data_IF_045139840546
#
_entry.id   IF_045139840546
#
_cell.length_a   1.000
_cell.length_b   1.000
_cell.length_c   1.000
_cell.angle_alpha   90.00
_cell.angle_beta   90.00
_cell.angle_gamma   90.00
#
_symmetry.space_group_name_H-M   'P 1'
#
loop_
_entity.id
_entity.type
_entity.pdbx_description
1 polymer ?
#
# COMPACT_ATOMS: atom_id res chain seq x y z
N UNK A 1 3.39 6.03 -15.55
CA UNK A 1 3.06 5.39 -14.17
C UNK A 1 1.30 5.87 -13.63
N UNK A 2 1.83 6.91 -14.19
CA UNK A 2 -0.11 8.05 -13.92
C UNK A 2 -1.25 7.43 -14.21
N UNK A 3 -1.35 7.02 -15.44
CA UNK A 3 -2.47 6.43 -15.65
C UNK A 3 -2.85 5.18 -14.83
N UNK A 4 -2.22 3.89 -14.47
CA UNK A 4 -2.58 3.40 -13.38
C UNK A 4 -3.62 4.15 -11.80
N UNK A 5 -2.79 5.32 -11.74
CA UNK A 5 -3.28 6.09 -10.67
C UNK A 5 -4.65 6.62 -11.15
N UNK A 6 -4.88 7.25 -12.15
CA UNK A 6 -5.77 8.22 -12.16
C UNK A 6 -6.85 7.20 -12.40
N UNK A 7 -6.61 5.86 -12.90
CA UNK A 7 -8.26 5.38 -13.56
C UNK A 7 -8.48 3.99 -12.46
N UNK A 8 -9.73 4.07 -11.92
CA UNK A 8 -10.17 2.85 -11.10
C UNK A 8 -10.07 1.77 -12.05
N UNK A 9 -9.71 0.67 -11.32
CA UNK A 9 -9.52 -1.17 -11.65
C UNK A 9 -10.26 -1.97 -11.73
N UNK A 10 -10.94 -2.46 -12.75
CA UNK A 10 -11.88 -3.73 -12.90
C UNK A 10 -11.38 -5.01 -12.00
N UNK A 11 -11.41 -5.75 -10.47
CA UNK A 11 -11.25 -6.29 -9.47
C UNK A 11 -11.58 -7.31 -9.50
N UNK A 12 -12.89 -7.31 -9.55
CA UNK A 12 -14.18 -8.65 -9.06
C UNK A 12 -13.31 -10.13 -10.13
N UNK A 13 -13.66 -11.11 -9.03
CA UNK A 13 -12.84 -12.17 -9.68
C UNK A 13 -11.53 -11.84 -9.51
N UNK A 14 -10.74 -11.35 -9.99
CA UNK A 14 -9.14 -10.79 -10.85
C UNK A 14 -8.02 -11.15 -9.43
N UNK A 15 -7.18 -11.90 -9.05
CA UNK A 15 -5.95 -12.69 -8.65
C UNK A 15 -5.43 -11.54 -7.90
N UNK A 16 -5.80 -11.37 -6.55
CA UNK A 16 -5.09 -10.26 -5.90
C UNK A 16 -3.94 -10.86 -4.80
N UNK A 17 -3.08 -10.13 -4.45
CA UNK A 17 -1.92 -10.57 -3.29
C UNK A 17 -2.12 -10.52 -1.95
N UNK A 18 -3.80 -9.77 -1.95
CA UNK A 18 -4.22 -9.16 -0.24
C UNK A 18 -4.86 -10.57 0.48
N UNK A 19 -4.07 -10.70 1.57
CA UNK A 19 -4.67 -11.88 2.27
C UNK A 19 -3.75 -12.63 2.08
N UNK A 20 -2.78 -13.27 1.17
CA UNK A 20 -1.77 -14.19 1.18
C UNK A 20 -0.31 -13.60 1.34
N UNK A 21 0.09 -12.67 0.86
CA UNK A 21 1.25 -11.93 1.35
C UNK A 21 1.41 -10.61 1.57
N UNK A 22 0.55 -10.55 1.15
CA UNK A 22 0.07 -8.90 1.79
C UNK A 22 -0.92 -8.56 2.76
N UNK A 23 -1.21 -7.75 3.66
CA UNK A 23 -2.26 -7.70 4.66
C UNK A 23 -2.61 -6.11 5.32
N UNK A 24 -3.44 -6.14 5.62
CA UNK A 24 -3.74 -4.53 6.34
C UNK A 24 -3.79 -4.72 7.65
N UNK A 25 -3.09 -4.05 9.07
CA UNK A 25 -3.38 -3.82 10.22
C UNK A 25 -4.14 -2.63 10.60
N UNK A 26 -4.98 -2.74 11.82
CA UNK A 26 -5.12 -1.24 12.39
C UNK A 26 -4.50 -1.30 13.77
N UNK A 27 -5.17 -0.32 14.06
CA UNK A 27 -4.05 0.19 15.55
C UNK A 27 -4.23 -0.46 16.49
N UNK A 28 -5.22 -1.46 16.70
CA UNK A 28 -5.70 -2.57 17.76
C UNK A 28 -5.02 -3.91 17.36
N UNK A 29 -4.52 -3.54 16.12
CA UNK A 29 -3.64 -5.33 15.94
C UNK A 29 -4.59 -6.30 14.82
N UNK A 30 -5.66 -5.91 14.66
CA UNK A 30 -6.84 -6.19 13.61
C UNK A 30 -6.48 -6.44 12.12
N UNK A 31 -5.51 -7.75 11.97
CA UNK A 31 -5.52 -8.22 10.45
C UNK A 31 -7.06 -8.40 9.02
N UNK A 32 -6.88 -7.66 8.77
CA UNK A 32 -7.85 -7.86 7.23
C UNK A 32 -7.08 -8.14 5.91
N UNK A 33 -6.99 -8.91 5.13
CA UNK A 33 -6.53 -8.63 3.82
C UNK A 33 -6.40 -7.37 3.17
N UNK A 34 -7.36 -6.73 2.55
CA UNK A 34 -7.18 -5.13 2.16
C UNK A 34 -7.98 -4.26 3.03
N UNK A 35 -7.87 -3.04 2.93
CA UNK A 35 -8.16 -1.97 3.73
C UNK A 35 -9.76 -1.89 3.59
N UNK A 36 -10.09 -1.99 2.08
CA UNK A 36 -11.66 -1.74 1.98
C UNK A 36 -12.27 -3.35 2.33
N UNK A 37 -12.20 -4.72 2.44
CA UNK A 37 -12.63 -5.37 2.45
C UNK A 37 -12.85 -5.97 4.11
N UNK A 38 -13.72 -5.57 4.75
CA UNK A 38 -13.93 -5.68 5.99
C UNK A 38 -13.81 -7.12 6.74
N UNK A 39 -13.77 -8.34 6.10
CA UNK A 39 -13.82 -9.31 6.69
C UNK A 39 -12.48 -9.73 7.30
N UNK A 40 -12.20 -10.22 8.65
CA UNK A 40 -10.86 -10.39 9.43
C UNK A 40 -10.46 -11.84 9.22
N UNK A 41 -9.02 -11.58 9.54
CA UNK A 41 -7.86 -12.54 9.35
C UNK A 41 -7.73 -13.27 10.42
N UNK A 42 -7.63 -11.99 11.42
CA UNK A 42 -7.38 -12.13 13.26
C UNK A 42 -6.98 -11.15 13.50
N UNK A 43 -6.27 -11.53 14.92
CA UNK A 43 -5.40 -10.19 15.46
C UNK A 43 -3.34 -10.11 15.06
N UNK A 44 -2.88 -9.29 15.06
CA UNK A 44 -1.29 -9.73 14.82
C UNK A 44 -0.59 -10.02 15.91
N UNK A 45 -1.26 -9.56 16.88
CA UNK A 45 -0.25 -9.68 18.24
C UNK A 45 -0.56 -10.99 19.19
N UNK A 46 -1.79 -11.48 18.84
CA UNK A 46 -1.79 -13.23 18.86
C UNK A 46 -1.46 -14.07 17.96
N UNK A 47 -1.33 -13.38 16.85
CA UNK A 47 -0.48 -14.46 15.59
C UNK A 47 -2.15 -15.20 15.01
N UNK A 48 -3.06 -14.82 15.31
CA UNK A 48 -4.23 -15.81 14.81
C UNK A 48 -4.49 -15.36 13.08
N UNK A 49 -4.39 -14.71 12.90
CA UNK A 49 -4.27 -14.11 11.54
C UNK A 49 -3.77 -15.24 10.22
N UNK A 50 -2.31 -15.90 10.71
CA UNK A 50 -1.54 -16.73 9.81
C UNK A 50 -2.60 -18.01 9.45
N UNK A 51 -3.34 -18.32 10.47
CA UNK A 51 -3.81 -19.30 10.05
C UNK A 51 -5.06 -19.14 8.54
N UNK A 52 -5.48 -17.67 8.84
CA UNK A 52 -6.32 -17.47 8.01
C UNK A 52 -5.68 -16.57 6.08
N UNK A 53 -4.02 -16.96 6.03
CA UNK A 53 -3.39 -16.40 4.75
C UNK A 53 -3.95 -17.77 3.70
N UNK A 54 -4.03 -17.24 2.81
CA UNK A 54 -4.22 -17.45 1.59
C UNK A 54 -4.61 -16.61 0.23
N UNK A 55 -4.26 -17.63 -1.13
CA UNK A 55 -4.77 -16.83 -2.54
C UNK A 55 -6.06 -16.67 -2.61
N UNK A 56 -6.85 -14.98 -3.30
CA UNK A 56 -8.03 -15.14 -2.98
C UNK A 56 -8.24 -14.35 -4.03
N UNK A 57 -9.67 -14.42 -4.89
CA UNK A 57 -9.89 -13.34 -5.94
C UNK A 57 -10.55 -11.98 -4.91
N UNK A 58 -10.17 -10.54 -5.43
CA UNK A 58 -10.71 -9.50 -4.84
C UNK A 58 -12.35 -9.64 -5.28
N UNK A 59 -12.77 -9.60 -3.85
CA UNK A 59 -14.57 -9.03 -3.88
C UNK A 59 -14.86 -8.34 -4.32
N UNK A 60 -14.16 -6.97 -3.97
CA UNK A 60 -14.48 -5.70 -4.87
C UNK A 60 -14.68 -5.19 -6.35
N UNK A 61 -15.83 -4.95 -6.68
CA UNK A 61 -15.98 -4.60 -8.10
C UNK A 61 -15.31 -3.73 -9.08
N UNK A 62 -14.32 -3.01 -7.99
CA UNK A 62 -13.63 -1.98 -8.60
C UNK A 62 -12.61 -1.55 -7.60
N UNK A 63 -11.59 -1.43 -7.59
CA UNK A 63 -9.58 -1.17 -7.21
C UNK A 63 -9.81 0.14 -7.20
N UNK A 64 -9.28 1.02 -6.57
CA UNK A 64 -9.27 2.78 -7.04
C UNK A 64 -7.76 3.29 -6.23
N UNK A 65 -7.52 2.82 -4.79
CA UNK A 65 -6.69 3.03 -3.70
C UNK A 65 -4.97 2.10 -4.08
N UNK A 66 -4.38 3.01 -4.50
CA UNK A 66 -2.99 2.70 -5.05
C UNK A 66 -2.42 1.19 -3.97
N UNK A 67 -2.78 1.58 -2.44
CA UNK A 67 -2.05 0.29 -1.60
C UNK A 67 -3.23 -1.07 -1.74
N UNK A 68 -4.00 -0.87 -2.59
CA UNK A 68 -4.72 -2.23 -3.07
C UNK A 68 -4.60 -2.68 -4.39
N UNK A 69 -4.49 -1.34 -5.52
CA UNK A 69 -4.40 -1.71 -7.11
C UNK A 69 -2.99 -1.93 -7.07
N UNK A 70 -2.32 -1.84 -6.55
CA UNK A 70 -1.12 -2.77 -6.94
C UNK A 70 -0.49 -3.88 -6.63
N UNK A 71 -1.47 -4.63 -5.46
CA UNK A 71 -1.28 -5.79 -5.72
C UNK A 71 -2.82 -6.89 -6.38
N UNK A 72 -3.10 -6.06 -7.12
CA UNK A 72 -3.59 -7.00 -8.53
C UNK A 72 -2.34 -7.77 -9.18
N UNK A 73 -2.91 -8.86 -9.64
CA UNK A 73 -1.25 -9.51 -10.27
C UNK A 73 -1.63 -9.59 -11.49
N UNK A 74 -3.09 -9.05 -12.27
CA UNK A 74 -3.20 -8.33 -13.38
C UNK A 74 -2.85 -7.29 -14.04
N UNK A 75 -1.97 -6.63 -13.04
CA UNK A 75 -1.11 -4.67 -13.40
C UNK A 75 0.05 -5.17 -13.33
N UNK A 76 1.07 -4.47 -14.17
CA UNK A 76 2.11 -5.16 -14.10
C UNK A 76 3.38 -4.22 -13.21
N UNK A 77 2.51 -3.94 -12.08
CA UNK A 77 2.84 -2.75 -10.86
C UNK A 77 4.28 -3.48 -10.16
N UNK A 78 4.08 -4.63 -10.04
CA UNK A 78 4.85 -5.55 -8.81
C UNK A 78 6.37 -5.61 -9.86
N UNK A 79 6.37 -6.09 -11.14
CA UNK A 79 7.36 -5.69 -11.96
C UNK A 79 8.25 -4.37 -11.87
N UNK A 80 7.07 -3.31 -12.28
CA UNK A 80 7.72 -1.71 -12.46
C UNK A 80 7.95 -1.48 -11.05
N UNK A 81 7.53 -1.73 -9.85
CA UNK A 81 7.93 -1.23 -8.65
C UNK A 81 9.27 -2.23 -7.54
N UNK A 82 8.86 -3.13 -8.45
CA UNK A 82 9.75 -4.53 -7.21
C UNK A 82 9.89 -4.69 -6.10
N UNK A 83 10.79 -3.74 -5.47
CA UNK A 83 11.67 -3.18 -3.86
C UNK A 83 10.42 -2.57 -3.54
N UNK A 84 10.08 -1.55 -4.09
CA UNK A 84 9.65 -0.28 -3.96
C UNK A 84 7.99 0.26 -4.07
N UNK A 85 7.39 -0.73 -4.30
CA UNK A 85 6.19 -1.07 -4.25
C UNK A 85 5.04 -0.03 -3.21
N UNK A 86 5.25 -0.21 -1.99
CA UNK A 86 4.72 0.56 -0.84
C UNK A 86 5.39 2.30 -1.01
N UNK A 87 6.62 2.46 -1.33
CA UNK A 87 6.87 3.67 -1.29
C UNK A 87 6.63 4.57 -2.77
N UNK A 88 6.16 3.81 -3.94
CA UNK A 88 5.71 3.91 -5.11
C UNK A 88 7.34 4.36 -6.06
N UNK A 89 8.16 3.92 -5.55
CA UNK A 89 9.39 4.12 -6.39
C UNK A 89 10.35 2.88 -7.32
N UNK A 90 9.79 3.24 -8.49
CA UNK A 90 10.17 2.52 -10.10
C UNK A 90 11.22 1.69 -9.98
N UNK A 91 11.42 0.44 -9.90
CA UNK A 91 12.71 -0.01 -10.39
C UNK A 91 13.86 0.86 -11.60
N UNK A 92 14.71 0.83 -11.01
CA UNK A 92 16.01 1.19 -12.28
C UNK A 92 15.74 2.95 -11.43
N UNK A 93 14.66 3.36 -10.78
CA UNK A 93 14.92 4.78 -9.89
C UNK A 93 16.06 5.33 -9.71
N UNK A 94 16.87 5.82 -9.68
CA UNK A 94 18.51 6.75 -9.01
C UNK A 94 18.28 7.01 -7.55
N UNK A 95 18.75 6.47 -6.29
CA UNK A 95 18.32 6.78 -5.35
C UNK A 95 18.79 8.25 -5.16
N UNK A 96 17.63 8.88 -4.66
CA UNK A 96 18.50 10.09 -4.25
C UNK A 96 18.12 11.28 -5.50
N UNK A 97 17.14 10.97 -6.62
CA UNK A 97 17.11 11.47 -7.69
C UNK A 97 15.77 12.61 -7.07
N UNK A 98 15.14 12.50 -6.15
CA UNK A 98 14.14 13.64 -5.32
C UNK A 98 15.14 14.70 -4.28
N UNK A 99 16.30 14.04 -4.36
CA UNK A 99 17.09 15.00 -3.51
C UNK A 99 17.93 16.12 -4.33
N UNK A 100 17.79 17.60 -3.85
CA UNK A 100 18.61 18.50 -4.46
C UNK A 100 19.81 18.23 -4.08
N UNK A 101 21.35 18.46 -5.11
CA UNK A 101 22.67 18.49 -4.76
C UNK A 101 22.89 18.57 -3.44
N UNK A 102 22.44 19.22 -3.13
CA UNK A 102 23.36 20.14 -1.69
C UNK A 102 22.64 19.62 -0.35
N UNK A 103 21.19 18.42 -0.55
CA UNK A 103 20.72 17.65 0.74
C UNK A 103 19.67 18.65 1.59
N UNK A 104 19.70 19.94 1.20
CA UNK A 104 18.98 21.14 1.78
C UNK A 104 17.31 20.60 1.42
N UNK A 105 16.64 19.37 2.15
CA UNK A 105 15.15 19.79 2.44
C UNK A 105 14.91 21.02 2.47
N UNK A 106 14.29 22.09 1.46
CA UNK A 106 13.68 23.12 1.73
C UNK A 106 12.20 23.06 2.21
N UNK A 107 12.17 23.67 3.38
CA UNK A 107 10.28 23.16 3.85
C UNK A 107 9.58 24.25 2.76
N UNK A 108 8.81 22.84 2.70
CA UNK A 108 7.35 23.82 1.51
C UNK A 108 7.02 24.38 2.98
N UNK A 109 6.72 25.94 1.69
CA UNK A 109 5.99 26.91 2.65
C UNK A 109 4.80 26.65 3.84
N UNK A 110 4.38 25.64 3.37
CA UNK A 110 3.26 25.18 4.57
C UNK A 110 3.55 24.05 5.58
N UNK A 111 4.70 24.35 6.06
CA UNK A 111 4.92 23.36 7.11
C UNK A 111 4.61 24.69 8.39
N UNK A 112 3.48 25.12 8.45
CA UNK A 112 3.35 25.81 9.81
C UNK A 112 3.83 24.87 11.26
N UNK A 113 4.85 25.57 11.74
CA UNK A 113 5.13 24.47 13.60
C UNK A 113 4.40 24.72 13.97
N UNK A 114 3.79 23.18 14.35
CA UNK A 114 2.57 22.82 15.27
C UNK A 114 3.35 23.33 16.47
N UNK A 115 3.39 24.01 17.74
CA UNK A 115 3.43 24.12 18.91
C UNK A 115 3.66 22.92 19.56
N UNK A 116 4.81 22.81 20.13
CA UNK A 116 4.75 21.29 20.90
C UNK A 116 3.85 21.36 22.14
N UNK A 117 3.04 20.85 22.56
CA UNK A 117 2.22 20.76 23.79
C UNK A 117 3.27 20.37 24.58
N UNK A 118 4.09 21.25 25.46
CA UNK A 118 4.82 20.92 26.51
C UNK A 118 3.50 20.19 27.98
N UNK A 119 3.82 19.20 28.99
CA UNK A 119 3.30 18.69 29.53
C UNK A 119 2.45 19.29 30.50
#
# INVERSE_FOLDING_TARGET
>A
LFPYSRDPHRSAGLPCRTGESVISVDGDGTVRRCHFVKAELGNLYDGSYRRALGPRACPLAVCDCHIGYVHLESLPLYDVFAGGVLERIPAGHPPGAGTPPDGLVVPGPSRRALPLLEP
#
